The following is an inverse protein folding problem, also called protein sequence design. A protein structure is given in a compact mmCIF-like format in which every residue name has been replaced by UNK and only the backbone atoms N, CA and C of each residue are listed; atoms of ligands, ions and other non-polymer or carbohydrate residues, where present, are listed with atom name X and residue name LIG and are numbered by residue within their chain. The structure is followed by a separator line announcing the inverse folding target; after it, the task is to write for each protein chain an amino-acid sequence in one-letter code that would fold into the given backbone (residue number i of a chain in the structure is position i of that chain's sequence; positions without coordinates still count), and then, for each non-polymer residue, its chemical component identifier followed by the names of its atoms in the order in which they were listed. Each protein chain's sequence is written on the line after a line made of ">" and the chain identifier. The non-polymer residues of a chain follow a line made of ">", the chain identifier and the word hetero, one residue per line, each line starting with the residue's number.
data_IF_022967876437
#
_entry.id   IF_022967876437
#
_cell.length_a   1.000
_cell.length_b   1.000
_cell.length_c   1.000
_cell.angle_alpha   90.00
_cell.angle_beta   90.00
_cell.angle_gamma   90.00
#
_symmetry.space_group_name_H-M   'P 1'
#
loop_
_entity.id
_entity.type
_entity.pdbx_description
1 polymer ?
#
# COMPACT_ATOMS: atom_id res chain seq x y z
N UNK A 1 -1.68 1.91 -15.87
CA UNK A 1 -1.64 1.25 -15.16
C UNK A 1 -0.29 1.47 -15.40
N UNK A 2 1.17 1.28 -16.36
CA UNK A 2 2.12 1.62 -16.32
C UNK A 2 2.78 3.03 -16.22
N UNK A 3 1.89 4.02 -15.50
CA UNK A 3 2.54 4.97 -15.46
C UNK A 3 2.80 5.02 -13.68
N UNK A 4 2.22 4.03 -13.16
CA UNK A 4 2.31 3.69 -11.95
C UNK A 4 2.65 2.99 -11.23
N UNK A 5 3.55 2.07 -12.23
CA UNK A 5 4.06 0.81 -11.76
C UNK A 5 5.33 1.11 -11.45
N UNK A 6 5.92 0.57 -9.92
CA UNK A 6 7.41 1.01 -9.64
C UNK A 6 7.24 0.55 -8.13
N UNK A 7 8.32 0.83 -7.26
CA UNK A 7 8.77 0.45 -6.02
C UNK A 7 8.05 1.63 -5.15
N UNK A 8 6.88 1.75 -3.81
CA UNK A 8 7.05 2.51 -3.26
C UNK A 8 7.05 1.65 -1.77
N UNK A 9 7.76 3.14 -1.11
CA UNK A 9 8.10 2.70 0.30
C UNK A 9 7.69 4.05 1.43
N UNK A 10 7.27 3.43 2.52
CA UNK A 10 6.99 4.38 3.87
C UNK A 10 6.76 3.33 4.93
N UNK A 11 6.68 3.88 5.76
CA UNK A 11 6.44 3.20 7.04
C UNK A 11 5.26 4.02 7.73
N UNK A 12 4.20 2.92 7.81
CA UNK A 12 2.75 3.03 8.19
C UNK A 12 2.89 2.88 9.52
N UNK A 13 1.93 3.50 10.50
CA UNK A 13 1.56 3.74 11.71
C UNK A 13 1.22 2.51 12.48
N UNK A 14 1.16 1.77 13.41
CA UNK A 14 1.08 0.52 14.43
C UNK A 14 0.03 0.69 15.16
N UNK A 15 -0.57 -0.19 16.05
CA UNK A 15 -1.20 -0.32 17.26
C UNK A 15 -0.13 -0.32 18.74
N UNK A 16 0.40 -1.69 17.70
CA UNK A 16 1.20 -2.25 19.10
C UNK A 16 2.55 -2.84 18.95
N UNK A 17 3.38 -1.80 17.71
CA UNK A 17 4.75 -0.99 17.55
C UNK A 17 5.07 0.03 17.01
N UNK A 18 6.22 0.22 17.00
CA UNK A 18 6.65 2.02 17.01
C UNK A 18 6.28 1.86 15.13
N UNK A 19 5.78 0.83 14.19
CA UNK A 19 5.76 1.82 13.02
C UNK A 19 5.46 -0.20 11.66
N UNK A 20 5.31 -0.31 10.69
CA UNK A 20 5.22 -1.25 9.95
C UNK A 20 5.76 -0.34 8.61
N UNK A 21 7.29 -0.92 8.29
CA UNK A 21 8.21 -0.49 7.61
C UNK A 21 7.59 -1.40 6.18
N UNK A 22 6.66 -0.40 4.98
CA UNK A 22 6.25 -1.15 4.15
C UNK A 22 7.13 -0.75 2.31
N UNK A 23 6.71 -1.72 2.05
CA UNK A 23 7.30 -1.64 0.35
C UNK A 23 6.24 -2.54 -0.16
N UNK A 24 6.11 -1.92 -1.30
CA UNK A 24 4.22 -2.07 -2.13
C UNK A 24 5.35 -1.40 -3.95
N UNK A 25 5.41 -2.78 -4.28
CA UNK A 25 5.89 -3.09 -5.67
C UNK A 25 4.57 -3.51 -6.73
N UNK A 26 4.31 -1.87 -7.60
CA UNK A 26 3.38 -2.22 -8.42
C UNK A 26 3.87 -2.82 -10.14
N UNK A 27 3.45 -3.82 -10.41
CA UNK A 27 4.13 -4.30 -11.97
C UNK A 27 2.95 -3.74 -12.85
N UNK A 28 3.14 -3.57 -14.36
CA UNK A 28 2.49 -2.64 -15.36
C UNK A 28 1.71 -4.32 -15.62
N UNK A 29 1.56 -4.98 -15.57
CA UNK A 29 0.87 -6.44 -15.55
C UNK A 29 -0.12 -6.90 -14.67
N UNK A 30 -0.81 -5.78 -13.80
CA UNK A 30 -1.80 -5.65 -12.80
C UNK A 30 -1.36 -6.83 -11.56
N UNK A 31 -0.28 -6.84 -11.52
CA UNK A 31 0.41 -7.58 -10.23
C UNK A 31 0.86 -7.03 -9.16
N UNK A 32 1.12 -7.28 -7.91
CA UNK A 32 1.59 -6.15 -6.83
C UNK A 32 2.40 -7.48 -5.97
N UNK A 33 3.44 -6.52 -5.47
CA UNK A 33 3.59 -7.54 -4.12
C UNK A 33 4.03 -6.61 -3.03
N UNK A 34 3.82 -6.64 -1.66
CA UNK A 34 3.76 -6.39 -0.64
C UNK A 34 4.72 -6.76 0.58
N UNK A 35 5.80 -6.48 0.63
CA UNK A 35 6.72 -6.50 2.03
C UNK A 35 6.44 -5.58 3.56
N UNK A 36 6.32 -5.93 4.74
CA UNK A 36 5.80 -5.39 5.58
C UNK A 36 6.69 -5.86 6.57
N UNK A 37 7.54 -5.08 7.34
CA UNK A 37 8.14 -5.47 8.28
C UNK A 37 7.80 -4.83 9.72
N UNK A 38 7.30 -5.24 10.90
CA UNK A 38 7.06 -4.53 11.85
C UNK A 38 8.30 -4.24 12.61
N UNK A 39 8.78 -2.85 13.29
CA UNK A 39 9.46 -2.36 13.58
C UNK A 39 9.54 -3.13 15.18
N UNK A 40 9.98 -3.98 16.33
CA UNK A 40 10.28 -4.09 17.08
C UNK A 40 10.12 -5.46 17.65
N UNK A 41 9.60 -6.28 16.50
CA UNK A 41 8.81 -7.35 16.45
C UNK A 41 9.36 -8.62 15.76
N UNK A 42 9.65 -9.61 16.57
CA UNK A 42 10.63 -10.48 16.46
C UNK A 42 10.32 -11.35 15.14
N UNK A 43 9.10 -11.66 15.26
CA UNK A 43 8.98 -12.07 13.45
C UNK A 43 7.73 -11.49 12.67
N UNK A 44 8.01 -10.01 12.92
CA UNK A 44 7.55 -9.14 12.42
C UNK A 44 7.45 -9.19 10.66
N UNK A 45 8.06 -10.25 9.82
CA UNK A 45 8.49 -9.54 7.98
C UNK A 45 6.94 -10.21 7.92
N UNK A 46 6.46 -10.22 7.01
CA UNK A 46 5.30 -10.22 6.36
C UNK A 46 5.45 -10.20 4.40
N UNK A 47 4.73 -11.31 3.98
CA UNK A 47 4.84 -10.89 2.44
C UNK A 47 3.58 -11.58 1.84
N UNK A 48 2.91 -10.46 1.13
CA UNK A 48 2.01 -10.72 0.25
C UNK A 48 2.01 -10.59 -1.12
N UNK A 49 1.12 -11.29 -2.28
CA UNK A 49 1.51 -10.92 -3.74
C UNK A 49 0.03 -11.29 -4.01
N UNK A 50 -0.64 -10.51 -5.09
CA UNK A 50 -1.26 -11.01 -5.73
C UNK A 50 -2.09 -10.40 -7.03
N UNK A 51 -3.21 -10.07 -7.39
CA UNK A 51 -3.76 -8.78 -8.79
C UNK A 51 -4.21 -7.67 -8.29
N UNK A 52 -4.07 -6.75 -8.78
CA UNK A 52 -4.60 -5.36 -8.38
C UNK A 52 -5.51 -5.30 -9.31
N UNK A 53 -6.41 -4.15 -9.27
CA UNK A 53 -7.27 -3.42 -9.97
C UNK A 53 -7.43 -2.15 -10.38
N UNK A 54 -7.20 -1.34 -11.06
CA UNK A 54 -7.47 0.03 -11.40
C UNK A 54 -8.72 1.07 -11.20
N UNK A 55 -9.08 1.51 -10.08
CA UNK A 55 -10.44 1.46 -9.88
C UNK A 55 -10.69 3.04 -10.56
N UNK A 56 -11.90 3.27 -10.45
CA UNK A 56 -12.30 5.19 -10.42
C UNK A 56 -11.45 5.93 -9.99
N UNK A 57 -11.43 6.87 -10.06
CA UNK A 57 -10.17 8.54 -9.31
C UNK A 57 -8.93 7.97 -8.55
N UNK A 58 -8.82 6.81 -9.34
CA UNK A 58 -6.99 6.20 -9.64
C UNK A 58 -7.11 5.56 -8.35
N UNK A 59 -8.03 5.07 -7.79
CA UNK A 59 -7.78 4.24 -6.51
C UNK A 59 -7.46 2.49 -6.96
N UNK A 60 -6.33 2.13 -6.67
CA UNK A 60 -5.92 0.70 -6.50
C UNK A 60 -6.37 -0.16 -5.68
N UNK A 61 -7.24 -0.89 -6.38
CA UNK A 61 -7.49 -2.81 -5.25
C UNK A 61 -6.94 -3.63 -5.24
N UNK A 62 -6.16 -3.57 -3.95
CA UNK A 62 -4.96 -4.94 -4.70
C UNK A 62 -5.48 -6.26 -3.48
N UNK A 63 -5.94 -7.61 -4.20
CA UNK A 63 -6.40 -8.42 -3.93
C UNK A 63 -5.50 -9.33 -3.44
N UNK A 64 -5.58 -9.63 -2.16
CA UNK A 64 -4.85 -11.23 -1.69
C UNK A 64 -5.43 -12.30 -1.90
N UNK A 65 -5.07 -13.50 -3.29
CA UNK A 65 -5.78 -14.38 -2.98
C UNK A 65 -6.01 -15.24 -1.85
N UNK A 66 -4.52 -15.46 -1.09
CA UNK A 66 -4.76 -16.71 -0.26
C UNK A 66 -5.65 -16.28 0.97
N UNK A 67 -5.83 -14.96 1.13
CA UNK A 67 -7.37 -14.25 2.33
C UNK A 67 -8.44 -13.71 1.79
N UNK A 68 -8.73 -13.45 0.64
CA UNK A 68 -9.29 -12.67 -0.03
C UNK A 68 -9.30 -11.38 0.16
N UNK A 69 -8.37 -10.81 0.89
CA UNK A 69 -8.38 -9.33 1.28
C UNK A 69 -8.01 -8.43 0.42
N UNK A 70 -8.95 -7.23 0.76
CA UNK A 70 -8.44 -5.95 -0.10
C UNK A 70 -7.84 -4.71 0.22
N UNK A 71 -7.06 -4.16 -0.38
CA UNK A 71 -6.71 -3.27 0.09
C UNK A 71 -6.75 -2.29 -0.62
N UNK A 72 -6.92 -0.68 -0.44
CA UNK A 72 -7.09 -0.06 -1.39
C UNK A 72 -5.93 1.51 -1.29
N UNK A 73 -5.36 1.14 -2.37
CA UNK A 73 -4.33 2.74 -2.49
C UNK A 73 -4.83 3.54 -3.54
N UNK A 74 -4.95 5.16 -2.99
CA UNK A 74 -5.42 6.19 -3.98
C UNK A 74 -3.63 6.25 -4.32
N UNK A 75 -3.37 6.55 -5.87
CA UNK A 75 -2.44 7.34 -6.48
C UNK A 75 -2.49 9.06 -6.16
N UNK A 76 -1.75 9.62 -5.31
CA UNK A 76 -1.44 10.75 -5.46
C UNK A 76 -0.99 11.80 -6.15
N UNK A 77 0.14 11.17 -6.48
CA UNK A 77 0.93 11.72 -8.13
C UNK A 77 1.47 10.41 -8.51
N UNK A 78 2.29 10.96 -9.55
CA UNK A 78 3.22 10.20 -10.25
C UNK A 78 4.23 9.31 -9.55
N UNK A 79 4.58 9.68 -8.17
CA UNK A 79 5.72 9.14 -6.99
C UNK A 79 5.43 8.67 -5.59
N UNK A 80 3.92 9.39 -5.86
CA UNK A 80 3.48 8.78 -4.10
C UNK A 80 1.69 8.06 -4.32
N UNK A 81 1.76 7.29 -3.27
CA UNK A 81 0.31 6.31 -3.74
C UNK A 81 0.27 6.64 -1.62
N UNK A 82 -1.41 6.39 -1.48
CA UNK A 82 -1.53 6.81 0.13
C UNK A 82 -2.94 5.41 0.31
N UNK A 83 -2.73 5.17 1.02
CA UNK A 83 -3.86 3.90 1.93
C UNK A 83 -4.95 4.34 2.16
N UNK A 84 -5.81 4.07 1.47
CA UNK A 84 -7.64 4.58 1.61
C UNK A 84 -7.99 3.58 2.54
N UNK A 85 -9.95 4.03 2.08
CA UNK A 85 -10.72 2.44 3.09
C UNK A 85 -11.29 2.35 1.60
N UNK A 86 -12.06 1.17 1.91
CA UNK A 86 -12.83 0.78 0.34
C UNK A 86 -13.51 1.70 -0.35
N UNK A 87 -14.01 2.92 -0.48
CA UNK A 87 -13.98 3.89 -0.96
C UNK A 87 -13.54 5.03 -1.82
N UNK A 88 -12.24 4.62 -1.50
CA UNK A 88 -11.29 5.67 -2.04
C UNK A 88 -11.24 6.92 -0.91
N UNK A 89 -11.46 6.80 0.42
CA UNK A 89 -11.71 8.07 0.96
C UNK A 89 -10.32 8.43 1.47
N UNK A 90 -9.31 8.92 1.53
CA UNK A 90 -7.96 9.44 2.49
C UNK A 90 -8.11 9.55 4.14
N UNK A 91 -7.60 9.06 4.45
CA UNK A 91 -7.41 9.53 5.93
C UNK A 91 -7.57 11.46 5.98
N UNK A 92 -8.11 11.72 7.16
CA UNK A 92 -8.12 13.21 7.74
C UNK A 92 -6.95 13.92 8.10
N UNK A 93 -6.56 15.19 8.04
CA UNK A 93 -5.94 15.57 8.64
C UNK A 93 -4.44 15.14 8.81
N UNK A 94 -3.78 15.65 9.45
CA UNK A 94 -1.96 15.22 9.53
C UNK A 94 -1.65 13.85 9.56
N UNK A 95 -2.78 13.25 9.94
CA UNK A 95 -2.69 11.47 10.35
C UNK A 95 -2.32 10.76 8.70
N UNK A 96 -3.20 11.43 7.97
CA UNK A 96 -3.13 11.27 6.48
C UNK A 96 -1.58 11.32 5.72
N UNK A 97 -0.76 12.08 6.40
CA UNK A 97 0.71 11.87 5.76
C UNK A 97 1.79 10.76 6.45
N UNK A 98 0.92 9.97 7.36
CA UNK A 98 1.31 8.87 8.06
C UNK A 98 0.69 7.86 6.96
N UNK A 99 0.23 7.70 6.04
CA UNK A 99 -0.29 6.74 5.50
C UNK A 99 0.32 6.69 3.78
N UNK A 100 0.85 7.47 3.25
CA UNK A 100 2.06 7.83 2.25
C UNK A 100 2.98 6.89 2.11
N UNK A 101 3.12 6.23 0.55
CA UNK A 101 4.07 5.71 0.49
C UNK A 101 5.19 6.57 -1.10
N UNK A 102 6.13 6.36 -1.03
CA UNK A 102 6.41 7.20 -1.57
C UNK A 102 7.62 6.24 -2.82
N UNK A 103 7.52 6.66 -4.16
CA UNK A 103 8.00 5.92 -5.30
C UNK A 103 9.78 5.82 -5.09
N UNK A 104 10.46 4.97 -5.48
CA UNK A 104 11.93 4.84 -5.31
C UNK A 104 12.44 5.25 -6.45
#
# INVERSE_FOLDING_TARGET
>A
LAAVAGTYEGTLPAADCPGIKTVLTINADSTYQLKQDYIDRKDGHDEASGVLEVLDNSVLMLIRPSSGEHTFYKVKDNSSVIMTDSLGNEPEGETAKLYVLHKK
#
